data_IF_551660534783
#
_entry.id   IF_551660534783
#
_cell.length_a   1.000
_cell.length_b   1.000
_cell.length_c   1.000
_cell.angle_alpha   90.00
_cell.angle_beta   90.00
_cell.angle_gamma   90.00
#
_symmetry.space_group_name_H-M   'P 1'
#
loop_
_entity.id
_entity.type
_entity.pdbx_description
1 polymer ?
#
# COMPACT_ATOMS: atom_id res chain seq x y z
N UNK A 1 2.78 -7.25 7.73
CA UNK A 1 3.39 -7.19 6.38
C UNK A 1 2.88 -6.12 5.76
N UNK A 2 1.31 -5.32 5.66
CA UNK A 2 0.85 -4.47 4.84
C UNK A 2 1.33 -3.33 5.50
N UNK A 3 1.82 -3.08 6.63
CA UNK A 3 2.16 -1.86 7.22
C UNK A 3 3.61 -1.15 6.60
N UNK A 4 4.59 -1.84 5.77
CA UNK A 4 5.50 -1.49 5.32
C UNK A 4 4.76 -0.79 4.18
N UNK A 5 3.80 -1.05 3.17
CA UNK A 5 3.64 -0.32 2.27
C UNK A 5 2.41 0.35 2.56
N UNK A 6 1.90 1.14 3.63
CA UNK A 6 1.90 1.55 4.27
C UNK A 6 2.16 2.94 5.28
N UNK A 7 3.32 2.70 5.49
CA UNK A 7 4.42 3.64 5.69
C UNK A 7 4.46 4.48 4.88
N UNK A 8 4.73 5.07 3.84
CA UNK A 8 4.51 6.01 2.62
C UNK A 8 3.59 7.41 3.26
N UNK A 9 2.57 6.56 3.42
CA UNK A 9 1.43 8.30 4.33
C UNK A 9 2.07 8.56 5.70
N UNK A 10 3.38 8.30 6.33
CA UNK A 10 3.47 9.51 7.07
C UNK A 10 4.47 10.60 6.29
N UNK A 11 4.95 10.61 5.26
CA UNK A 11 5.28 11.22 4.43
C UNK A 11 4.47 12.74 3.71
N UNK A 12 3.02 12.41 3.49
CA UNK A 12 2.09 12.75 2.99
C UNK A 12 1.01 13.66 4.74
N UNK A 13 0.77 12.27 5.09
CA UNK A 13 -0.59 12.68 6.31
C UNK A 13 0.30 11.91 7.40
N UNK A 14 1.26 13.20 8.10
CA UNK A 14 1.67 12.75 9.04
C UNK A 14 0.76 12.47 10.50
N UNK A 15 -0.41 12.89 10.73
CA UNK A 15 -1.84 12.26 11.82
C UNK A 15 -2.45 10.99 11.11
N UNK A 16 -1.51 9.94 9.73
CA UNK A 16 -2.29 9.38 9.53
C UNK A 16 -3.22 8.30 10.46
N UNK A 17 -2.50 7.55 10.95
CA UNK A 17 -2.88 6.83 12.18
C UNK A 17 -3.89 6.90 12.55
N UNK A 18 -3.96 8.03 13.05
CA UNK A 18 -5.48 8.64 13.92
C UNK A 18 -6.51 8.87 13.11
N UNK A 19 -6.43 8.81 11.44
CA UNK A 19 -7.41 9.58 10.94
C UNK A 19 -7.88 8.65 9.56
N UNK A 20 -7.22 7.12 9.68
CA UNK A 20 -7.02 6.33 9.12
C UNK A 20 -8.55 5.81 8.23
N UNK A 21 -9.06 5.64 9.72
CA UNK A 21 -10.91 5.09 9.89
C UNK A 21 -11.84 6.40 8.94
N UNK A 22 -11.41 7.87 8.79
CA UNK A 22 -12.40 8.72 8.44
C UNK A 22 -12.28 8.81 6.89
N UNK A 23 -13.48 8.55 6.25
CA UNK A 23 -13.82 7.88 4.99
C UNK A 23 -13.54 9.21 4.52
N UNK A 24 -13.16 10.64 4.73
CA UNK A 24 -12.62 11.65 3.90
C UNK A 24 -11.37 11.78 3.47
N UNK A 25 -10.72 11.48 4.49
CA UNK A 25 -8.53 11.30 4.58
C UNK A 25 -8.41 10.16 3.74
N UNK A 26 -8.99 8.44 3.94
CA UNK A 26 -8.73 7.19 3.37
C UNK A 26 -8.75 7.36 1.60
N UNK A 27 -9.24 7.89 1.00
CA UNK A 27 -9.57 7.86 -0.51
C UNK A 27 -7.84 9.64 -0.88
N UNK A 28 -7.64 9.91 -0.16
CA UNK A 28 -6.40 10.47 -0.45
C UNK A 28 -5.29 9.75 0.21
N UNK A 29 -5.51 9.45 0.75
CA UNK A 29 -4.27 7.85 1.54
C UNK A 29 -4.00 7.14 0.27
N UNK A 30 -4.85 6.40 0.01
CA UNK A 30 -5.50 5.29 -1.55
C UNK A 30 -4.52 5.80 -2.38
N UNK A 31 -4.89 6.95 -2.92
CA UNK A 31 -4.60 7.24 -4.19
C UNK A 31 -3.17 8.17 -3.75
N UNK A 32 -2.52 8.53 -3.08
CA UNK A 32 -1.13 8.83 -2.62
C UNK A 32 -0.44 7.89 -2.72
N UNK A 33 -0.70 6.47 -2.17
CA UNK A 33 -0.11 5.15 -2.10
C UNK A 33 -0.01 4.45 -3.73
N UNK A 34 -1.03 4.61 -4.61
CA UNK A 34 -0.98 4.26 -5.19
C UNK A 34 0.03 5.36 -6.67
N UNK A 35 0.22 6.59 -6.29
CA UNK A 35 1.02 6.92 -7.21
C UNK A 35 2.46 7.27 -6.18
N UNK A 36 2.86 6.96 -5.14
CA UNK A 36 4.14 6.83 -4.79
C UNK A 36 5.23 6.00 -5.36
N UNK A 37 6.02 6.57 -5.97
CA UNK A 37 6.60 5.82 -6.72
C UNK A 37 7.68 5.04 -5.86
N UNK A 38 8.39 5.55 -5.31
CA UNK A 38 9.40 4.96 -3.80
C UNK A 38 8.94 3.78 -3.21
N UNK A 39 7.27 3.43 -3.06
CA UNK A 39 6.87 2.32 -2.61
C UNK A 39 6.88 0.98 -3.83
N UNK A 40 7.07 -0.34 -2.77
CA UNK A 40 6.66 -1.77 -3.64
C UNK A 40 5.45 -1.82 -4.06
N UNK A 41 4.11 -0.93 -3.26
CA UNK A 41 3.09 -1.09 -3.53
C UNK A 41 2.70 -1.07 -4.64
N UNK A 42 3.23 -0.28 -5.91
CA UNK A 42 2.81 -0.47 -7.11
C UNK A 42 3.10 -1.81 -7.91
N UNK A 43 4.31 -2.61 -7.36
CA UNK A 43 5.07 -3.70 -7.88
C UNK A 43 3.57 -4.82 -7.46
N UNK A 44 3.03 -4.61 -6.50
CA UNK A 44 2.05 -5.78 -5.69
C UNK A 44 0.45 -5.03 -6.11
N UNK A 45 0.21 -4.19 -6.48
CA UNK A 45 -0.98 -3.79 -7.31
C UNK A 45 -1.02 -4.48 -8.93
N UNK A 46 0.60 -4.55 -9.55
CA UNK A 46 0.59 -5.09 -11.03
C UNK A 46 1.39 -3.72 -12.07
N UNK A 47 1.69 -2.85 -11.56
CA UNK A 47 2.32 -1.73 -12.45
C UNK A 47 3.65 -2.31 -12.89
N UNK A 48 3.69 -1.92 -14.37
CA UNK A 48 4.91 -2.28 -15.43
C UNK A 48 5.73 -1.28 -15.41
N UNK A 49 6.61 -0.92 -14.02
CA UNK A 49 7.83 -0.34 -13.77
C UNK A 49 9.20 -0.90 -13.95
N UNK A 50 10.30 0.55 -13.89
CA UNK A 50 11.40 0.05 -14.19
C UNK A 50 12.15 -0.40 -12.92
N UNK A 51 11.73 -0.32 -11.89
CA UNK A 51 11.83 -0.28 -10.28
C UNK A 51 11.38 -1.60 -9.60
N UNK A 52 10.69 -1.98 -10.99
CA UNK A 52 10.65 -3.60 -10.26
C UNK A 52 11.74 -4.34 -10.27
N UNK A 53 12.37 -4.14 -11.25
CA UNK A 53 13.58 -5.25 -11.42
C UNK A 53 14.44 -4.93 -9.79
N UNK A 54 14.09 -4.31 -8.60
CA UNK A 54 14.90 -3.76 -7.78
C UNK A 54 14.38 -4.93 -6.74
N UNK A 55 13.15 -5.40 -6.92
CA UNK A 55 12.43 -5.85 -5.80
C UNK A 55 12.54 -7.37 -6.36
N UNK A 56 12.23 -8.56 -5.13
CA UNK A 56 12.32 -9.85 -5.76
C UNK A 56 11.05 -10.33 -4.75
N UNK A 57 10.10 -10.11 -5.02
CA UNK A 57 8.79 -10.77 -4.73
C UNK A 57 8.66 -12.55 -4.32
N UNK A 58 9.75 -13.10 -5.25
CA UNK A 58 9.90 -14.78 -5.29
C UNK A 58 10.30 -15.13 -3.67
N UNK A 59 11.00 -13.94 -3.66
CA UNK A 59 11.58 -14.21 -2.21
C UNK A 59 10.63 -14.10 -0.41
N UNK A 60 9.52 -13.10 -0.93
CA UNK A 60 8.95 -13.09 0.46
C UNK A 60 8.20 -14.42 -0.17
N UNK A 61 7.39 -14.81 1.55
CA UNK A 61 6.20 -15.73 1.19
C UNK A 61 5.13 -15.49 0.72
N UNK A 62 4.15 -16.38 -0.15
CA UNK A 62 3.30 -16.11 -0.58
C UNK A 62 2.05 -15.25 0.20
N UNK A 63 2.78 -14.10 0.83
CA UNK A 63 0.93 -13.50 1.61
C UNK A 63 -0.38 -12.78 0.45
N UNK A 64 0.15 -12.79 -0.38
CA UNK A 64 -0.84 -12.63 -1.12
C UNK A 64 -0.93 -13.05 -2.44
N UNK A 65 -1.97 -13.92 -3.29
CA UNK A 65 -2.04 -14.98 -4.19
C UNK A 65 -2.30 -14.04 -5.70
N UNK A 66 -2.40 -12.83 -5.49
CA UNK A 66 -2.63 -11.63 -6.78
C UNK A 66 -2.85 -10.60 -5.89
N UNK A 67 -2.61 -9.61 -7.34
CA UNK A 67 -2.94 -8.18 -6.79
C UNK A 67 -4.25 -7.68 -5.98
N UNK A 68 -5.03 -8.51 -6.20
CA UNK A 68 -6.86 -8.14 -5.51
C UNK A 68 -6.77 -8.59 -4.19
N UNK A 69 -5.73 -9.90 -4.03
CA UNK A 69 -5.91 -9.75 -2.31
C UNK A 69 -4.91 -9.15 -1.79
N UNK A 70 -3.97 -8.47 -2.57
CA UNK A 70 -3.18 -7.22 -1.61
C UNK A 70 -3.73 -6.16 -1.26
N UNK A 71 -4.52 -5.64 -2.87
CA UNK A 71 -5.06 -4.48 -2.36
C UNK A 71 -6.37 -4.66 -1.02
N UNK A 72 -7.36 -5.71 -0.99
CA UNK A 72 -8.20 -6.58 -0.36
C UNK A 72 -7.60 -6.29 1.55
N UNK A 73 -6.37 -7.08 1.41
CA UNK A 73 -5.65 -6.44 2.73
C UNK A 73 -5.29 -5.08 3.24
N UNK A 74 -4.40 -4.72 2.20
CA UNK A 74 -4.21 -3.17 2.64
C UNK A 74 -5.66 -2.16 2.56
N UNK A 75 -6.71 -2.55 2.02
CA UNK A 75 -8.24 -1.90 2.50
C UNK A 75 -8.77 -2.23 3.60
N UNK A 76 -8.38 -3.54 4.36
CA UNK A 76 -8.87 -3.50 6.19
C UNK A 76 -8.34 -2.63 6.56
N UNK A 77 -7.04 -1.97 6.45
CA UNK A 77 -6.58 -0.91 7.36
C UNK A 77 -7.39 0.48 7.30
N UNK A 78 -8.47 0.57 6.68
CA UNK A 78 -9.34 1.64 6.34
C UNK A 78 -10.36 1.42 6.73
N UNK A 79 -10.66 0.09 7.00
CA UNK A 79 -12.02 -0.11 7.45
C UNK A 79 -12.36 -0.34 8.82
N UNK A 80 -11.38 -1.45 9.22
CA UNK A 80 -11.05 -1.27 11.04
C UNK A 80 -10.16 -1.06 11.98
N UNK A 81 -10.46 -0.56 12.87
CA UNK A 81 -10.61 -0.56 14.40
C UNK A 81 -11.34 -1.39 15.17
#
# INVERSE_FOLDING_TARGET
FGYIHINPLEIEFPEWKDKINKSSVNINMKKFLESYQYSSYLDYIGEDRIEKNIINPKNFPDYFQNSQSFQDFIENYFIEI
#
